data_IF_606790343274
#
_entry.id   IF_606790343274
#
_cell.length_a   1.000
_cell.length_b   1.000
_cell.length_c   1.000
_cell.angle_alpha   90.00
_cell.angle_beta   90.00
_cell.angle_gamma   90.00
#
_symmetry.space_group_name_H-M   'P 1'
#
loop_
_entity.id
_entity.type
_entity.pdbx_description
1 polymer ?
#
# COMPACT_ATOMS: atom_id res chain seq x y z
N UNK A 1 -14.91 -9.48 -1.61
CA UNK A 1 -14.93 -8.76 -2.95
C UNK A 1 -15.73 -7.95 -3.30
N UNK A 2 -16.96 -7.48 -3.25
CA UNK A 2 -17.96 -6.36 -3.54
C UNK A 2 -17.52 -5.21 -2.78
N UNK A 3 -16.82 -5.18 -1.58
CA UNK A 3 -16.00 -3.57 -1.20
C UNK A 3 -14.97 -3.29 -2.06
N UNK A 4 -14.07 -4.19 -2.49
CA UNK A 4 -13.00 -3.94 -2.79
C UNK A 4 -13.45 -3.55 -4.86
N UNK A 5 -14.56 -3.77 -5.56
CA UNK A 5 -14.56 -4.06 -6.86
C UNK A 5 -15.45 -2.78 -6.40
N UNK A 6 -16.18 -2.64 -5.26
CA UNK A 6 -17.28 -1.21 -5.65
C UNK A 6 -16.57 0.13 -5.00
N UNK A 7 -15.39 -0.30 -4.63
CA UNK A 7 -14.07 0.79 -4.03
C UNK A 7 -13.85 1.98 -5.67
N UNK A 8 -13.11 0.89 -6.44
CA UNK A 8 -12.58 1.04 -7.98
C UNK A 8 -13.93 1.35 -9.02
N UNK A 9 -15.57 0.87 -9.01
CA UNK A 9 -16.23 0.79 -9.41
C UNK A 9 -16.40 2.54 -9.99
N UNK A 10 -16.40 2.84 -11.36
CA UNK A 10 -16.14 3.77 -12.08
C UNK A 10 -15.26 4.83 -11.98
N UNK A 11 -14.09 4.62 -11.21
CA UNK A 11 -13.09 5.54 -10.73
C UNK A 11 -12.12 6.54 -12.26
N UNK A 12 -12.12 5.67 -13.53
CA UNK A 12 -11.90 6.13 -14.57
C UNK A 12 -13.45 8.33 -14.25
N UNK A 13 -14.56 7.19 -14.63
CA UNK A 13 -15.21 8.71 -14.08
C UNK A 13 -15.01 9.63 -13.32
N UNK A 14 -14.79 9.70 -12.57
CA UNK A 14 -13.52 10.12 -10.99
C UNK A 14 -12.42 10.98 -11.38
N UNK A 15 -12.09 10.93 -12.67
CA UNK A 15 -10.53 11.21 -12.81
C UNK A 15 -10.39 13.02 -12.82
N UNK A 16 -11.82 13.93 -12.98
CA UNK A 16 -11.77 15.04 -12.56
C UNK A 16 -11.60 15.29 -11.17
N UNK A 17 -11.56 14.48 -10.17
CA UNK A 17 -11.34 14.43 -8.33
C UNK A 17 -9.38 14.67 -8.79
N UNK A 18 -8.76 14.38 -9.85
CA UNK A 18 -7.05 14.49 -9.86
C UNK A 18 -7.26 16.37 -10.88
N UNK A 19 -6.32 16.94 -9.43
CA UNK A 19 -5.95 17.94 -9.83
C UNK A 19 -4.87 18.21 -11.02
N UNK A 20 -4.56 18.93 -12.13
CA UNK A 20 -3.45 19.40 -12.53
C UNK A 20 -3.26 20.60 -12.55
N UNK A 21 -1.91 20.85 -12.30
CA UNK A 21 -1.78 22.44 -12.70
C UNK A 21 -1.26 22.89 -14.03
N UNK A 22 -1.96 24.27 -14.80
CA UNK A 22 -1.28 24.59 -15.80
C UNK A 22 -0.75 26.05 -15.72
N UNK A 23 0.31 26.54 -15.92
CA UNK A 23 1.27 27.43 -15.79
C UNK A 23 1.70 27.95 -17.14
N UNK A 24 0.98 29.03 -17.80
CA UNK A 24 1.63 29.74 -19.08
C UNK A 24 2.87 30.51 -18.77
N UNK A 25 3.87 30.09 -18.69
CA UNK A 25 4.60 31.06 -19.04
C UNK A 25 5.33 31.68 -20.49
N UNK A 26 4.72 31.02 -21.80
CA UNK A 26 4.94 31.64 -22.68
C UNK A 26 4.27 33.02 -23.04
N UNK A 27 2.88 32.61 -22.34
CA UNK A 27 1.98 33.99 -22.80
C UNK A 27 1.45 34.35 -24.18
N UNK A 28 2.21 33.10 -24.78
CA UNK A 28 1.50 32.80 -26.10
C UNK A 28 0.06 31.99 -26.94
N UNK A 29 0.73 31.39 -28.22
CA UNK A 29 -0.16 30.88 -28.80
C UNK A 29 0.01 29.17 -28.75
N UNK A 30 0.94 29.17 -28.15
CA UNK A 30 1.44 28.09 -27.37
C UNK A 30 0.61 27.39 -26.16
N UNK A 31 0.67 28.67 -24.99
CA UNK A 31 0.33 28.77 -24.13
C UNK A 31 -0.84 28.05 -24.04
N UNK A 32 -1.93 29.44 -25.29
CA UNK A 32 -3.30 29.29 -25.38
C UNK A 32 -3.68 28.09 -25.80
N UNK A 33 -2.92 27.67 -26.53
CA UNK A 33 -3.23 25.95 -27.36
C UNK A 33 -4.04 24.89 -26.19
N UNK A 34 -3.11 25.10 -24.82
CA UNK A 34 -3.34 24.17 -23.67
C UNK A 34 -4.83 24.55 -23.21
N UNK A 35 -5.21 25.73 -23.13
CA UNK A 35 -6.62 25.82 -22.35
C UNK A 35 -7.92 25.49 -24.11
N UNK A 36 -6.98 25.86 -25.24
CA UNK A 36 -7.94 25.48 -26.60
C UNK A 36 -8.10 23.77 -26.40
N UNK A 37 -6.83 22.78 -26.09
CA UNK A 37 -7.07 21.76 -25.96
C UNK A 37 -7.93 21.24 -25.20
N UNK A 38 -7.54 21.66 -23.52
CA UNK A 38 -8.87 21.37 -22.39
C UNK A 38 -10.13 21.61 -22.56
N UNK A 39 -10.05 22.86 -22.98
CA UNK A 39 -11.90 22.74 -23.55
C UNK A 39 -12.65 21.97 -24.22
N UNK A 40 -11.92 20.85 -24.83
CA UNK A 40 -12.03 20.02 -25.94
C UNK A 40 -12.12 18.01 -24.78
N UNK A 41 -11.79 18.40 -24.07
CA UNK A 41 -11.52 17.17 -23.26
C UNK A 41 -12.02 17.21 -21.67
N UNK A 42 -12.56 18.53 -21.11
CA UNK A 42 -12.58 18.40 -20.10
C UNK A 42 -13.85 17.77 -19.69
N UNK A 43 -13.76 17.21 -18.70
CA UNK A 43 -15.48 15.90 -18.61
C UNK A 43 -14.78 15.18 -17.35
N UNK A 44 -16.03 14.30 -16.87
CA UNK A 44 -16.00 13.47 -15.61
C UNK A 44 -14.68 12.36 -15.86
N UNK A 45 -14.53 12.19 -16.95
CA UNK A 45 -13.24 11.25 -17.23
C UNK A 45 -11.93 11.50 -17.97
N UNK A 46 -11.79 13.13 -17.30
CA UNK A 46 -10.13 13.34 -17.51
C UNK A 46 -9.92 14.56 -16.41
N UNK A 47 -8.31 14.30 -15.95
CA UNK A 47 -8.17 15.66 -14.77
C UNK A 47 -8.43 16.57 -15.08
N UNK A 48 -8.92 17.50 -13.92
CA UNK A 48 -9.27 18.48 -13.82
C UNK A 48 -8.02 19.56 -13.80
N UNK A 49 -7.96 20.58 -15.06
CA UNK A 49 -6.62 21.31 -15.15
C UNK A 49 -6.87 22.75 -14.31
N UNK A 50 -6.59 23.25 -14.00
CA UNK A 50 -6.36 24.54 -13.15
C UNK A 50 -5.40 25.22 -13.44
N UNK A 51 -6.03 26.36 -14.29
CA UNK A 51 -4.86 27.54 -14.90
C UNK A 51 -4.65 28.08 -13.39
N UNK A 52 -3.11 28.86 -13.34
CA UNK A 52 -2.74 29.47 -12.11
C UNK A 52 -2.24 30.61 -13.04
N UNK A 53 -2.06 31.61 -11.93
CA UNK A 53 -1.20 33.11 -12.81
C UNK A 53 0.20 33.01 -12.24
N UNK A 54 0.93 33.39 -13.33
CA UNK A 54 2.46 33.89 -13.11
C UNK A 54 2.80 34.46 -11.26
N UNK A 55 2.03 35.08 -10.98
CA UNK A 55 1.96 35.67 -9.74
C UNK A 55 2.22 34.61 -8.60
N UNK A 56 1.84 33.46 -8.34
CA UNK A 56 1.75 32.65 -7.66
C UNK A 56 2.50 31.45 -7.81
N UNK A 57 2.69 31.15 -9.35
CA UNK A 57 4.20 30.13 -9.73
C UNK A 57 4.73 30.92 -10.46
N UNK A 58 5.96 32.20 -9.96
CA UNK A 58 6.60 32.65 -11.06
C UNK A 58 8.11 32.07 -11.78
N UNK A 59 7.96 30.28 -11.33
CA UNK A 59 9.17 29.86 -11.90
C UNK A 59 8.73 28.07 -11.76
N UNK A 60 9.26 27.16 -12.76
CA UNK A 60 8.98 26.06 -13.07
C UNK A 60 9.28 24.91 -11.76
N UNK A 61 9.82 25.39 -10.91
CA UNK A 61 10.58 25.18 -9.84
C UNK A 61 9.52 25.24 -8.98
N UNK A 62 8.46 26.26 -9.16
CA UNK A 62 7.26 26.29 -7.89
C UNK A 62 6.38 25.62 -8.31
N UNK A 63 6.21 25.56 -9.55
CA UNK A 63 5.25 23.99 -10.14
C UNK A 63 5.80 23.08 -9.66
N UNK A 64 6.97 22.49 -9.88
CA UNK A 64 7.63 21.24 -9.30
C UNK A 64 7.28 21.43 -7.77
N UNK A 65 7.34 22.55 -7.20
CA UNK A 65 7.67 22.17 -5.27
C UNK A 65 5.98 21.79 -5.05
N UNK A 66 4.91 22.67 -5.86
CA UNK A 66 3.73 22.21 -6.04
C UNK A 66 3.20 20.64 -5.63
N UNK A 67 3.85 20.26 -7.03
CA UNK A 67 3.36 18.52 -7.34
C UNK A 67 4.04 17.80 -6.28
N UNK A 68 5.37 18.13 -6.11
CA UNK A 68 6.02 17.87 -5.31
C UNK A 68 5.05 17.36 -3.35
N UNK A 69 5.13 18.87 -3.10
CA UNK A 69 4.15 19.15 -1.45
C UNK A 69 2.74 18.24 -1.66
N UNK A 70 2.14 17.83 -2.87
CA UNK A 70 0.41 17.40 -2.88
C UNK A 70 -0.42 18.39 -3.43
N UNK A 71 -0.33 19.17 -3.48
CA UNK A 71 -1.45 20.06 -3.89
C UNK A 71 -2.20 19.40 -5.04
N UNK A 72 -1.08 19.20 -6.15
CA UNK A 72 -1.71 18.80 -7.59
C UNK A 72 -1.05 17.53 -7.88
N UNK A 73 -1.27 16.65 -8.70
CA UNK A 73 -1.11 15.30 -9.15
C UNK A 73 -0.06 15.35 -10.47
N UNK A 74 0.15 16.52 -10.77
CA UNK A 74 1.15 17.02 -12.13
C UNK A 74 1.06 18.18 -12.41
N UNK A 75 2.30 19.02 -13.02
CA UNK A 75 1.77 20.29 -13.69
C UNK A 75 2.34 20.15 -14.98
N UNK A 76 1.08 20.59 -15.70
CA UNK A 76 1.83 21.35 -17.38
C UNK A 76 1.84 22.87 -17.20
N UNK A 77 3.53 23.09 -17.77
CA UNK A 77 3.53 24.37 -17.91
C UNK A 77 3.98 24.43 -19.21
N UNK A 78 4.01 25.71 -20.00
CA UNK A 78 4.84 26.03 -20.95
C UNK A 78 5.95 26.77 -20.78
N UNK A 79 6.97 26.67 -21.76
CA UNK A 79 8.07 27.02 -21.36
C UNK A 79 8.34 28.40 -22.10
N UNK A 80 8.68 29.68 -21.59
CA UNK A 80 8.77 31.24 -21.87
C UNK A 80 9.34 30.87 -22.85
N UNK A 81 8.66 32.22 -23.55
CA UNK A 81 8.99 32.42 -25.09
C UNK A 81 9.19 31.04 -26.05
N UNK A 82 8.63 29.89 -25.66
CA UNK A 82 7.94 29.21 -26.94
C UNK A 82 7.40 29.45 -28.09
N UNK A 83 6.47 30.54 -28.31
CA UNK A 83 5.66 30.87 -29.10
C UNK A 83 6.65 31.69 -30.25
N UNK A 84 7.92 32.68 -29.58
CA UNK A 84 8.38 33.63 -30.45
C UNK A 84 9.53 32.81 -30.56
N UNK A 85 10.24 31.45 -29.87
CA UNK A 85 11.12 30.52 -30.73
C UNK A 85 10.69 29.59 -31.62
N UNK A 86 9.15 29.07 -31.59
CA UNK A 86 8.55 28.94 -33.08
C UNK A 86 8.33 29.65 -34.36
N UNK A 87 7.86 31.01 -33.54
CA UNK A 87 7.49 31.96 -34.87
C UNK A 87 8.93 32.10 -35.21
N UNK A 88 10.24 32.50 -34.86
CA UNK A 88 11.27 32.86 -35.14
C UNK A 88 11.75 31.51 -36.52
N UNK A 89 11.76 30.28 -35.79
CA UNK A 89 11.54 28.87 -36.53
C UNK A 89 11.09 28.82 -38.10
N UNK A 90 10.11 29.16 -37.63
CA UNK A 90 9.37 28.71 -39.43
C UNK A 90 9.60 29.76 -40.43
N UNK A 91 10.51 31.10 -39.63
CA UNK A 91 11.24 32.03 -41.35
C UNK A 91 12.62 31.12 -41.72
N UNK A 92 13.01 29.82 -40.65
CA UNK A 92 14.34 29.24 -41.73
C UNK A 92 15.62 29.79 -41.04
N UNK A 93 16.57 28.98 -41.70
CA UNK A 93 17.69 29.25 -41.71
C UNK A 93 18.28 29.09 -39.83
N UNK A 94 19.13 29.94 -39.55
CA UNK A 94 19.64 29.29 -38.15
C UNK A 94 18.85 29.07 -36.58
N UNK A 95 17.71 29.93 -37.06
CA UNK A 95 16.62 29.51 -35.85
C UNK A 95 15.74 28.60 -36.20
N UNK A 96 15.54 27.99 -37.39
CA UNK A 96 14.99 26.61 -37.59
C UNK A 96 16.20 25.44 -37.38
N UNK A 97 17.32 25.45 -37.58
CA UNK A 97 18.04 24.55 -37.23
C UNK A 97 18.29 24.29 -35.59
N UNK A 98 17.60 25.12 -34.78
CA UNK A 98 17.99 25.32 -33.35
C UNK A 98 16.89 25.04 -32.58
N UNK A 99 15.66 24.99 -33.39
CA UNK A 99 14.14 24.44 -32.77
C UNK A 99 14.40 23.13 -32.67
N UNK A 100 14.04 23.17 -31.24
CA UNK A 100 13.68 22.04 -30.78
C UNK A 100 12.00 22.05 -29.75
N UNK A 101 11.11 21.31 -30.09
CA UNK A 101 10.09 21.23 -30.12
C UNK A 101 9.59 20.69 -28.93
N UNK A 102 11.01 19.91 -28.22
CA UNK A 102 10.64 19.28 -26.89
C UNK A 102 10.82 20.15 -26.18
N UNK A 103 11.37 21.42 -26.52
CA UNK A 103 11.35 22.63 -25.29
C UNK A 103 10.14 23.80 -25.47
N UNK A 104 9.16 22.95 -25.44
CA UNK A 104 7.76 23.71 -25.80
C UNK A 104 6.91 24.13 -24.52
N UNK A 105 6.51 22.68 -24.38
CA UNK A 105 5.86 22.30 -23.27
C UNK A 105 6.33 21.21 -22.47
N UNK A 106 6.82 21.56 -20.85
CA UNK A 106 7.14 20.88 -19.43
C UNK A 106 5.95 20.12 -18.84
N UNK A 107 5.84 18.97 -18.86
CA UNK A 107 5.19 18.70 -17.81
C UNK A 107 5.64 18.09 -16.36
N UNK A 108 5.26 18.07 -15.28
CA UNK A 108 6.12 18.11 -13.45
C UNK A 108 4.81 16.72 -13.34
N UNK A 109 5.45 15.26 -12.88
CA UNK A 109 4.92 14.55 -12.28
C UNK A 109 5.97 13.75 -11.10
N UNK A 110 4.98 13.05 -10.34
CA UNK A 110 6.03 12.37 -9.17
C UNK A 110 6.12 10.82 -9.68
N UNK A 111 6.39 10.28 -9.99
CA UNK A 111 6.49 8.15 -10.31
C UNK A 111 6.74 7.98 -8.98
N UNK A 112 6.85 8.11 -7.74
CA UNK A 112 6.93 7.21 -6.40
C UNK A 112 5.43 7.05 -5.93
N UNK A 113 4.13 7.82 -6.21
CA UNK A 113 2.88 7.51 -5.87
C UNK A 113 2.38 6.72 -6.54
N UNK A 114 0.82 6.28 -6.91
CA UNK A 114 0.51 5.30 -7.61
C UNK A 114 0.87 4.85 -8.89
N UNK A 115 1.48 3.76 -9.00
CA UNK A 115 2.21 3.24 -10.34
C UNK A 115 1.08 3.58 -11.22
N UNK A 116 -0.08 2.54 -11.18
CA UNK A 116 -1.41 2.50 -12.16
C UNK A 116 -2.38 3.90 -12.18
N UNK A 117 -2.34 4.50 -11.60
CA UNK A 117 -2.82 6.13 -11.67
C UNK A 117 -1.65 6.74 -12.26
N UNK A 118 -0.84 6.91 -12.01
CA UNK A 118 0.29 7.39 -12.88
C UNK A 118 0.23 7.82 -14.31
N UNK A 119 0.48 6.05 -14.40
CA UNK A 119 0.35 5.44 -16.06
C UNK A 119 -0.70 5.38 -16.61
N UNK A 120 -1.94 5.61 -15.84
CA UNK A 120 -3.35 5.69 -16.56
C UNK A 120 -3.81 6.86 -16.75
N UNK A 121 -4.15 7.40 -15.67
CA UNK A 121 -4.92 8.51 -15.71
C UNK A 121 -4.36 9.60 -15.10
N UNK A 122 -2.85 10.14 -15.26
CA UNK A 122 -2.02 11.01 -15.22
C UNK A 122 -0.98 11.04 -16.64
N UNK A 123 -0.12 10.31 -16.79
CA UNK A 123 0.63 10.51 -18.05
C UNK A 123 0.19 10.12 -19.34
N UNK A 124 -0.85 9.21 -19.14
CA UNK A 124 -1.96 9.11 -20.25
C UNK A 124 -2.93 10.36 -20.67
N UNK A 125 -3.62 11.27 -19.61
CA UNK A 125 -3.79 12.49 -19.86
C UNK A 125 -3.63 13.23 -20.42
N UNK A 126 -2.02 13.63 -19.98
CA UNK A 126 -1.32 14.93 -20.27
C UNK A 126 -0.95 14.30 -21.40
N UNK A 127 -0.29 13.72 -22.55
CA UNK A 127 -0.40 12.82 -23.15
C UNK A 127 -1.59 12.90 -24.56
N UNK A 128 -2.45 12.96 -23.88
CA UNK A 128 -3.29 12.82 -24.80
C UNK A 128 -4.16 14.96 -25.18
N UNK A 129 -3.78 15.96 -23.88
CA UNK A 129 -4.21 17.12 -23.86
C UNK A 129 -3.00 17.93 -24.24
N UNK A 130 -1.65 17.04 -24.81
CA UNK A 130 -0.72 17.50 -25.59
C UNK A 130 -0.86 16.98 -26.80
N UNK A 131 -1.17 15.51 -27.34
CA UNK A 131 -1.91 15.70 -28.60
C UNK A 131 -2.95 16.47 -28.98
N UNK A 132 -4.08 17.44 -28.38
CA UNK A 132 -5.27 18.02 -28.28
C UNK A 132 -4.45 19.43 -28.32
N UNK A 133 -3.03 19.74 -28.20
CA UNK A 133 -2.75 21.26 -27.89
C UNK A 133 -2.12 21.45 -29.46
N UNK A 134 -1.64 20.31 -30.51
CA UNK A 134 -1.05 20.42 -32.23
C UNK A 134 -2.15 21.62 -32.82
N UNK A 135 -3.27 20.73 -32.58
CA UNK A 135 -4.67 21.27 -33.40
C UNK A 135 -5.33 21.83 -33.10
N UNK A 136 -5.03 22.61 -31.65
CA UNK A 136 -5.56 23.80 -31.08
C UNK A 136 -4.57 24.81 -31.53
N UNK A 137 -3.30 24.90 -31.45
CA UNK A 137 -2.52 25.82 -31.97
C UNK A 137 -2.45 25.87 -33.13
N UNK A 138 -2.78 24.58 -34.01
CA UNK A 138 -3.35 25.30 -35.77
C UNK A 138 -4.19 25.90 -35.90
N UNK A 139 -5.39 25.61 -34.90
CA UNK A 139 -6.50 26.40 -35.23
C UNK A 139 -6.38 28.17 -34.52
N UNK A 140 -5.73 28.42 -34.12
CA UNK A 140 -5.30 29.89 -33.22
C UNK A 140 -4.82 30.41 -34.28
N UNK A 141 -3.56 29.89 -34.71
CA UNK A 141 -2.06 30.64 -35.60
C UNK A 141 -1.54 30.03 -36.74
N UNK A 142 -2.54 29.15 -37.11
CA UNK A 142 -1.95 27.83 -38.15
C UNK A 142 -1.66 28.36 -39.96
N UNK A 143 -3.34 30.07 -40.12
CA UNK A 143 -3.01 30.35 -41.03
C UNK A 143 -1.99 31.41 -41.04
N UNK A 144 -1.96 32.07 -39.71
CA UNK A 144 -0.35 33.01 -40.06
C UNK A 144 0.64 32.31 -39.92
N UNK A 145 0.87 31.50 -39.12
CA UNK A 145 2.02 30.69 -38.96
C UNK A 145 2.46 29.61 -40.69
N UNK A 146 1.36 29.89 -41.52
CA UNK A 146 1.69 29.47 -43.13
C UNK A 146 2.18 30.65 -44.01
N UNK A 147 2.17 31.77 -43.52
CA UNK A 147 2.07 32.81 -44.22
C UNK A 147 3.86 33.32 -44.18
N UNK A 148 4.13 32.88 -42.89
CA UNK A 148 5.34 33.09 -42.47
C UNK A 148 6.58 32.13 -42.40
N UNK A 149 6.24 30.83 -43.00
CA UNK A 149 6.83 30.16 -43.56
C UNK A 149 7.57 30.21 -44.48
N UNK A 150 8.63 29.47 -44.29
CA UNK A 150 10.43 29.45 -44.96
C UNK A 150 9.58 27.83 -46.13
N UNK A 151 9.06 27.60 -46.87
CA UNK A 151 8.74 26.25 -47.31
C UNK A 151 10.16 25.83 -48.33
N UNK A 152 11.15 26.54 -48.27
CA UNK A 152 12.68 26.07 -48.38
C UNK A 152 13.52 25.29 -48.30
N UNK A 153 12.92 25.78 -46.78
CA UNK A 153 14.43 25.13 -45.40
C UNK A 153 12.82 24.05 -44.97
N UNK A 154 13.72 22.47 -45.03
CA UNK A 154 13.03 21.59 -44.45
C UNK A 154 12.86 21.88 -42.98
N UNK A 155 14.14 22.36 -42.38
CA UNK A 155 13.68 22.70 -40.69
C UNK A 155 12.54 23.61 -39.99
N UNK A 156 12.36 24.38 -40.81
CA UNK A 156 10.85 25.13 -41.18
C UNK A 156 10.30 24.68 -41.18
N UNK A 157 9.28 23.77 -42.39
CA UNK A 157 8.51 22.47 -42.21
C UNK A 157 8.44 21.63 -41.32
N UNK A 158 9.70 21.35 -40.64
CA UNK A 158 9.33 19.97 -39.62
C UNK A 158 9.03 20.78 -38.32
N UNK A 159 9.65 22.32 -37.88
CA UNK A 159 8.86 22.82 -37.12
C UNK A 159 7.38 22.75 -36.93
N UNK A 160 6.81 23.61 -38.19
CA UNK A 160 5.70 23.73 -38.19
C UNK A 160 4.67 22.69 -38.20
N UNK A 161 5.04 21.27 -38.69
CA UNK A 161 4.67 19.88 -38.50
C UNK A 161 5.13 19.38 -37.47
N UNK A 162 5.79 19.48 -36.26
CA UNK A 162 5.68 19.50 -35.15
C UNK A 162 6.10 20.43 -34.33
N UNK A 163 4.98 21.42 -34.31
CA UNK A 163 4.96 23.07 -33.37
C UNK A 163 5.43 22.43 -32.04
N UNK A 164 4.63 21.29 -31.32
CA UNK A 164 4.66 21.20 -29.73
C UNK A 164 4.74 19.72 -29.44
N UNK A 165 6.09 19.65 -28.56
CA UNK A 165 6.46 18.08 -28.14
C UNK A 165 6.44 18.07 -27.00
N UNK A 166 6.34 17.44 -25.69
CA UNK A 166 6.61 17.78 -24.11
C UNK A 166 7.77 17.17 -23.78
N UNK A 167 8.63 17.68 -22.67
CA UNK A 167 9.39 17.56 -22.22
C UNK A 167 8.91 17.28 -20.97
N UNK A 168 9.59 16.55 -20.16
CA UNK A 168 9.09 15.19 -19.14
C UNK A 168 9.95 15.70 -17.45
N UNK A 169 9.35 16.46 -17.09
CA UNK A 169 10.31 16.43 -15.53
C UNK A 169 9.39 15.26 -14.44
N UNK A 170 10.33 14.04 -13.93
CA UNK A 170 9.99 13.28 -13.01
C UNK A 170 10.38 12.93 -11.89
N UNK A 171 9.62 13.83 -10.65
CA UNK A 171 10.46 14.04 -9.35
C UNK A 171 10.92 13.16 -8.70
N UNK A 172 10.79 11.75 -9.03
CA UNK A 172 11.34 10.45 -8.40
C UNK A 172 11.04 9.47 -9.28
N UNK A 173 12.18 9.15 -10.12
CA UNK A 173 11.77 7.84 -11.34
C UNK A 173 12.01 6.61 -10.71
N UNK A 174 11.01 6.09 -11.39
CA UNK A 174 10.79 4.18 -10.38
C UNK A 174 10.46 3.85 -11.75
N UNK A 175 12.05 3.13 -12.30
CA UNK A 175 11.60 2.54 -13.80
C UNK A 175 11.52 1.15 -13.24
N UNK A 176 11.28 0.61 -12.30
CA UNK A 176 11.26 -0.61 -11.71
C UNK A 176 9.71 -1.18 -12.22
N UNK A 177 9.61 -2.51 -12.67
CA UNK A 177 8.26 -3.16 -12.91
C UNK A 177 7.75 -3.73 -11.50
N UNK A 178 8.65 -3.85 -10.58
CA UNK A 178 7.50 -4.22 -9.57
C UNK A 178 6.83 -3.60 -8.64
N UNK A 179 6.93 -2.17 -8.81
CA UNK A 179 6.21 -1.07 -8.46
C UNK A 179 4.92 -1.18 -8.44
N UNK A 180 4.27 -1.44 -8.87
CA UNK A 180 2.74 -2.36 -9.28
C UNK A 180 2.65 -3.11 -8.12
N UNK A 181 3.15 -3.72 -7.55
CA UNK A 181 3.16 -4.43 -6.26
C UNK A 181 3.21 -3.84 -5.03
N UNK A 182 3.52 -2.81 -4.74
CA UNK A 182 3.90 -1.99 -3.74
C UNK A 182 2.80 -1.76 -2.84
N UNK A 183 1.73 -0.82 -3.47
CA UNK A 183 0.48 -0.90 -2.80
C UNK A 183 -0.67 -1.59 -3.17
N UNK A 184 -0.19 -2.64 -3.57
CA UNK A 184 -1.12 -4.31 -3.50
C UNK A 184 -0.80 -5.25 -2.71
N UNK A 185 0.05 -6.27 -3.62
CA UNK A 185 0.70 -7.58 -3.03
C UNK A 185 1.15 -7.41 -1.94
N UNK A 186 2.70 -6.28 -1.40
CA UNK A 186 3.16 -5.86 -0.35
C UNK A 186 2.58 -5.27 0.53
N UNK A 187 1.23 -4.76 0.73
CA UNK A 187 0.47 -4.83 2.04
C UNK A 187 -0.36 -5.93 1.69
N UNK A 188 -0.81 -6.67 1.63
CA UNK A 188 -1.69 -8.17 1.71
C UNK A 188 -0.51 -8.79 2.64
N UNK A 189 0.44 -9.56 1.97
CA UNK A 189 1.74 -10.32 2.66
C UNK A 189 2.06 -10.02 3.90
N UNK A 190 2.14 -9.00 4.24
CA UNK A 190 2.82 -8.47 5.61
C UNK A 190 1.67 -8.86 6.79
N UNK A 191 0.22 -8.85 6.48
CA UNK A 191 -1.01 -9.41 7.17
C UNK A 191 -1.29 -10.99 7.22
N UNK A 192 -0.74 -11.69 6.35
CA UNK A 192 -0.62 -13.50 6.16
C UNK A 192 -0.02 -13.88 6.55
N UNK A 193 1.46 -13.29 6.36
CA UNK A 193 2.38 -13.50 6.97
C UNK A 193 2.49 -13.90 8.56
N UNK A 194 1.65 -12.36 9.25
CA UNK A 194 1.64 -12.52 10.99
C UNK A 194 1.02 -13.30 11.24
N UNK A 195 -0.53 -13.43 10.36
CA UNK A 195 -1.51 -14.75 10.68
C UNK A 195 -0.94 -15.85 10.80
N UNK A 196 -0.13 -16.31 10.22
CA UNK A 196 0.69 -17.59 10.06
C UNK A 196 1.37 -17.90 11.32
N UNK A 197 2.22 -17.26 11.41
CA UNK A 197 3.20 -17.14 12.60
C UNK A 197 2.15 -16.95 13.46
N UNK A 198 1.19 -16.23 14.07
CA UNK A 198 0.55 -16.34 15.20
C UNK A 198 -0.22 -17.55 15.37
N UNK A 199 -0.79 -18.18 14.65
CA UNK A 199 -1.62 -19.24 14.35
C UNK A 199 -0.50 -20.46 14.44
N UNK A 200 1.35 -20.55 14.60
CA UNK A 200 2.11 -21.24 15.22
C UNK A 200 1.98 -20.84 16.56
N UNK A 201 2.24 -19.79 16.78
CA UNK A 201 2.96 -19.59 18.15
C UNK A 201 1.62 -19.73 18.91
N UNK A 202 0.35 -19.64 18.85
CA UNK A 202 -0.83 -20.35 19.46
C UNK A 202 -0.85 -21.59 19.53
N UNK A 203 -0.51 -22.40 18.95
CA UNK A 203 -0.65 -23.81 18.84
C UNK A 203 0.68 -24.40 19.42
N UNK A 204 2.13 -23.56 19.11
CA UNK A 204 3.02 -23.39 20.25
C UNK A 204 3.06 -23.86 21.51
N UNK A 205 1.75 -22.64 22.12
CA UNK A 205 1.83 -22.21 23.40
C UNK A 205 0.92 -23.33 24.07
N UNK A 206 0.19 -23.71 23.12
CA UNK A 206 -1.73 -24.89 23.47
C UNK A 206 -0.57 -26.33 23.64
N UNK A 207 0.40 -26.44 22.61
CA UNK A 207 1.09 -27.60 23.44
C UNK A 207 2.04 -27.81 24.42
N UNK A 208 2.55 -27.04 25.17
CA UNK A 208 3.41 -26.82 25.93
C UNK A 208 2.32 -26.20 27.50
N UNK A 209 1.26 -26.08 27.19
CA UNK A 209 -0.02 -25.60 28.42
C UNK A 209 0.74 -24.18 28.79
N UNK A 210 1.45 -23.65 28.70
CA UNK A 210 1.89 -21.74 28.68
C UNK A 210 0.87 -21.48 30.00
N UNK A 211 -0.65 -21.40 28.65
CA UNK A 211 -1.84 -20.72 29.19
C UNK A 211 -2.17 -21.62 31.07
N UNK A 212 -2.74 -20.72 31.47
CA UNK A 212 -3.53 -21.15 32.89
C UNK A 212 -2.40 -21.61 34.44
N UNK A 213 -0.79 -21.77 33.59
CA UNK A 213 0.37 -22.14 34.57
C UNK A 213 0.67 -21.44 35.00
N UNK A 214 1.15 -19.86 34.16
CA UNK A 214 2.04 -19.19 34.22
C UNK A 214 1.00 -17.52 34.78
N UNK A 215 1.99 -16.50 35.18
CA UNK A 215 1.11 -15.37 35.53
C UNK A 215 0.89 -14.34 34.23
N UNK A 216 -0.43 -14.43 33.93
CA UNK A 216 -0.48 -13.50 32.90
C UNK A 216 0.13 -12.16 32.47
N UNK A 217 0.94 -11.25 33.54
CA UNK A 217 2.18 -10.29 33.04
C UNK A 217 3.60 -11.40 32.74
N UNK A 218 3.45 -12.67 32.80
CA UNK A 218 4.78 -12.85 31.87
C UNK A 218 4.05 -13.56 30.60
N UNK A 219 2.80 -14.28 30.49
CA UNK A 219 2.62 -14.48 29.27
C UNK A 219 2.51 -13.18 28.40
N UNK A 220 2.20 -12.03 28.99
CA UNK A 220 2.04 -10.53 28.08
C UNK A 220 3.60 -9.94 27.61
N UNK A 221 4.44 -10.12 28.30
CA UNK A 221 5.46 -9.73 27.97
C UNK A 221 6.15 -10.53 27.08
N UNK A 222 6.22 -11.86 27.42
CA UNK A 222 6.87 -12.99 26.59
C UNK A 222 6.25 -12.91 24.88
N UNK A 223 5.00 -12.35 25.07
CA UNK A 223 3.99 -12.39 23.60
C UNK A 223 4.07 -10.84 22.68
N UNK A 224 4.63 -10.19 23.37
CA UNK A 224 5.04 -8.56 22.88
C UNK A 224 6.70 -8.92 22.45
N UNK A 225 7.08 -9.08 23.60
CA UNK A 225 9.14 -9.43 23.07
C UNK A 225 9.07 -10.37 21.78
N UNK A 226 8.24 -11.42 21.14
CA UNK A 226 8.07 -12.28 20.59
C UNK A 226 7.60 -11.44 19.38
N UNK A 227 6.70 -10.33 19.17
CA UNK A 227 5.87 -9.92 18.19
C UNK A 227 7.24 -8.75 17.50
N UNK A 228 7.60 -8.13 18.59
CA UNK A 228 8.49 -6.51 18.05
C UNK A 228 9.68 -7.88 17.59
N UNK A 229 10.28 -9.09 18.25
CA UNK A 229 11.28 -8.99 17.37
C UNK A 229 10.91 -9.91 16.26
N UNK A 230 10.03 -10.94 16.07
CA UNK A 230 9.53 -11.63 14.72
C UNK A 230 8.66 -10.27 13.74
N UNK A 231 8.40 -9.53 14.06
CA UNK A 231 7.99 -8.23 13.35
C UNK A 231 9.17 -7.63 12.33
N UNK A 232 10.11 -7.47 13.27
CA UNK A 232 11.53 -6.37 13.27
C UNK A 232 12.37 -7.31 12.25
N UNK A 233 12.45 -8.35 12.13
CA UNK A 233 13.43 -9.18 11.12
C UNK A 233 12.41 -9.21 10.21
N UNK A 234 11.09 -9.50 10.38
CA UNK A 234 10.12 -9.66 9.33
C UNK A 234 10.12 -8.81 8.20
N UNK A 235 10.08 -7.93 8.85
CA UNK A 235 9.75 -6.49 7.80
C UNK A 235 11.80 -6.03 7.27
N UNK A 236 12.62 -6.45 7.58
CA UNK A 236 13.71 -6.30 7.00
C UNK A 236 13.50 -7.43 5.77
N UNK A 237 13.44 -8.48 6.04
CA UNK A 237 13.34 -9.14 5.02
C UNK A 237 12.21 -8.47 3.59
N UNK A 238 11.38 -8.27 3.77
CA UNK A 238 10.44 -7.15 2.78
C UNK A 238 11.34 -5.73 2.31
N UNK A 239 11.65 -5.47 3.22
CA UNK A 239 12.52 -4.14 2.77
C UNK A 239 13.49 -4.51 2.02
N UNK A 240 13.97 -5.84 2.21
CA UNK A 240 15.63 -6.54 1.70
C UNK A 240 14.78 -7.01 0.26
N UNK A 241 13.76 -7.69 0.16
CA UNK A 241 13.47 -7.88 -1.54
C UNK A 241 13.00 -6.51 -2.40
N UNK A 242 12.29 -5.58 -1.77
CA UNK A 242 12.19 -4.31 -2.59
C UNK A 242 13.53 -3.51 -2.68
N UNK A 243 14.78 -3.90 -2.01
CA UNK A 243 15.72 -3.42 -2.40
C UNK A 243 16.91 -4.41 -3.11
N UNK A 244 16.31 -5.69 -2.95
CA UNK A 244 17.34 -6.39 -4.08
C UNK A 244 16.11 -6.11 -5.35
N UNK A 245 15.32 -6.02 -5.83
CA UNK A 245 14.79 -5.88 -7.06
C UNK A 245 14.30 -4.66 -7.17
N UNK A 246 15.43 -3.45 -6.88
CA UNK A 246 15.15 -2.31 -7.59
C UNK A 246 15.44 -1.78 -8.72
N UNK A 247 16.46 -2.38 -9.81
CA UNK A 247 16.63 -2.47 -10.59
C UNK A 247 17.43 -0.72 -10.49
N UNK A 248 17.30 -0.04 -11.71
CA UNK A 248 17.66 1.54 -11.56
C UNK A 248 17.09 1.97 -10.92
N UNK A 249 16.08 2.47 -9.79
CA UNK A 249 15.48 2.89 -8.61
C UNK A 249 16.50 3.41 -8.38
N UNK A 250 16.51 4.97 -8.25
CA UNK A 250 17.72 5.93 -7.62
C UNK A 250 17.26 5.90 -5.56
N UNK A 251 17.29 4.80 -5.07
CA UNK A 251 16.85 4.75 -3.94
C UNK A 251 18.03 4.74 -2.22
N UNK A 252 18.31 5.48 -1.88
CA UNK A 252 19.41 5.37 -0.66
C UNK A 252 18.85 4.54 0.26
N UNK A 253 20.63 4.28 0.75
CA UNK A 253 20.49 3.81 2.19
C UNK A 253 19.48 4.05 3.14
N UNK A 254 19.53 5.49 3.34
CA UNK A 254 18.60 6.23 4.31
C UNK A 254 16.81 5.74 4.23
N UNK A 255 16.85 5.92 2.71
CA UNK A 255 14.82 5.36 2.43
C UNK A 255 15.24 4.33 2.64
N UNK A 256 16.43 3.36 2.49
CA UNK A 256 15.95 1.60 2.70
C UNK A 256 15.84 1.35 4.60
N UNK A 257 15.94 2.49 5.22
CA UNK A 257 16.10 2.31 6.77
C UNK A 257 14.50 3.00 6.98
N UNK A 258 14.24 3.59 6.53
CA UNK A 258 13.08 4.49 6.71
C UNK A 258 12.05 3.33 5.99
N UNK A 259 12.53 3.00 4.99
CA UNK A 259 11.24 1.77 4.23
C UNK A 259 11.23 0.75 5.47
N UNK A 260 12.06 -0.16 6.03
CA UNK A 260 12.15 -1.29 7.02
C UNK A 260 11.30 -0.58 7.59
N UNK A 261 11.50 0.57 8.54
CA UNK A 261 11.40 0.67 10.13
C UNK A 261 9.26 1.35 9.88
N UNK A 262 9.30 1.72 8.33
CA UNK A 262 7.31 2.24 8.01
C UNK A 262 6.93 0.30 7.75
N UNK A 263 7.53 -0.47 7.48
CA UNK A 263 7.05 -2.38 7.64
C UNK A 263 6.84 -2.80 8.75
N UNK A 264 7.95 -2.38 9.39
CA UNK A 264 7.99 -3.06 11.31
C UNK A 264 6.86 -2.41 11.67
N UNK A 265 6.51 -1.04 11.84
CA UNK A 265 5.23 -0.35 12.44
C UNK A 265 4.19 -0.87 11.86
N UNK A 266 3.99 -1.12 10.54
CA UNK A 266 2.39 -1.53 9.84
C UNK A 266 2.57 -3.53 10.31
N UNK A 267 3.77 -3.77 10.12
CA UNK A 267 3.75 -5.26 10.50
C UNK A 267 3.22 -5.90 11.95
N UNK A 268 3.69 -4.78 12.77
CA UNK A 268 3.35 -4.78 14.54
C UNK A 268 1.72 -4.46 14.46
N UNK A 269 1.66 -3.56 13.85
CA UNK A 269 -0.21 -3.10 13.99
C UNK A 269 -0.49 -4.27 13.77
N UNK A 270 -0.32 -5.55 12.51
CA UNK A 270 -0.76 -6.09 12.05
C UNK A 270 -1.11 -7.47 12.83
N UNK A 271 0.25 -7.43 13.70
CA UNK A 271 0.59 -8.43 14.86
C UNK A 271 -0.33 -8.59 15.87
N UNK A 272 -0.46 -7.20 16.24
CA UNK A 272 -1.08 -6.70 17.30
C UNK A 272 -3.09 -7.06 16.86
N UNK A 273 -3.26 -6.43 16.30
CA UNK A 273 -4.80 -6.54 15.86
C UNK A 273 -5.22 -8.06 15.68
N UNK A 274 -4.01 -9.07 15.02
CA UNK A 274 -4.34 -9.93 14.97
C UNK A 274 -4.52 -10.92 16.22
N UNK A 275 -3.36 -10.94 17.18
CA UNK A 275 -3.31 -11.51 18.21
C UNK A 275 -4.36 -10.98 19.70
N UNK A 276 -5.05 -9.79 19.52
CA UNK A 276 -6.12 -9.68 20.05
C UNK A 276 -7.40 -10.23 19.42
N UNK A 277 -7.67 -10.43 18.28
CA UNK A 277 -8.80 -11.06 17.53
C UNK A 277 -8.59 -12.62 17.54
N UNK A 278 -7.48 -13.53 18.02
CA UNK A 278 -7.36 -14.85 17.93
C UNK A 278 -7.50 -14.76 19.74
N UNK A 279 -8.08 -13.87 20.53
CA UNK A 279 -7.68 -14.01 21.74
C UNK A 279 -9.41 -13.97 22.00
N UNK A 280 -10.17 -13.34 21.30
CA UNK A 280 -11.87 -12.83 21.39
C UNK A 280 -12.53 -14.31 20.46
N UNK A 281 -12.32 -14.20 19.31
CA UNK A 281 -12.91 -15.05 18.42
C UNK A 281 -12.58 -16.32 18.22
N UNK A 282 -13.45 -17.03 17.82
CA UNK A 282 -13.29 -18.40 18.04
C UNK A 282 -12.58 -18.85 16.82
N UNK A 283 -11.47 -20.35 16.98
CA UNK A 283 -11.32 -21.15 16.11
C UNK A 283 -11.37 -20.64 14.39
N UNK A 284 -12.88 -21.25 14.75
CA UNK A 284 -13.47 -21.07 13.25
C UNK A 284 -13.86 -20.21 12.14
N UNK A 285 -13.74 -18.96 13.28
CA UNK A 285 -14.21 -17.75 12.81
C UNK A 285 -13.25 -16.82 12.13
N UNK A 286 -12.08 -17.54 12.47
CA UNK A 286 -11.10 -16.21 12.08
C UNK A 286 -10.32 -16.18 10.70
N UNK A 287 -10.75 -17.24 9.82
CA UNK A 287 -10.74 -17.19 8.45
C UNK A 287 -11.64 -16.07 7.68
N UNK A 288 -12.53 -15.60 8.24
CA UNK A 288 -13.05 -14.76 8.03
C UNK A 288 -12.97 -13.49 8.18
N UNK A 289 -12.55 -13.15 9.90
CA UNK A 289 -12.02 -12.19 10.21
C UNK A 289 -10.54 -11.52 9.12
N UNK A 290 -9.74 -12.37 9.01
CA UNK A 290 -8.47 -12.02 7.87
C UNK A 290 -8.73 -11.84 6.86
N UNK A 291 -9.62 -12.61 6.14
CA UNK A 291 -10.33 -12.00 5.14
C UNK A 291 -10.58 -11.05 4.40
N UNK A 292 -11.43 -10.39 5.57
CA UNK A 292 -12.11 -9.20 5.97
C UNK A 292 -11.02 -7.79 6.23
N UNK A 293 -10.66 -8.35 7.15
CA UNK A 293 -9.62 -7.16 7.63
C UNK A 293 -8.29 -6.71 6.23
N UNK A 294 -7.92 -7.67 5.39
CA UNK A 294 -7.01 -7.78 4.62
C UNK A 294 -7.33 -6.97 3.48
N UNK A 295 -8.76 -7.55 3.18
CA UNK A 295 -9.68 -6.58 1.71
C UNK A 295 -9.59 -5.32 2.35
N UNK A 296 -9.72 -4.90 3.60
CA UNK A 296 -9.95 -3.91 3.93
C UNK A 296 -9.15 -3.03 3.55
N UNK A 297 -7.67 -3.46 3.98
CA UNK A 297 -6.57 -2.73 4.09
C UNK A 297 -5.89 -2.50 2.74
N UNK A 298 -5.90 -3.80 2.16
CA UNK A 298 -5.73 -3.59 0.89
C UNK A 298 -6.34 -2.75 -0.24
N UNK A 299 -7.73 -2.70 -0.05
CA UNK A 299 -8.46 -1.23 -0.44
C UNK A 299 -8.37 0.00 -0.70
N UNK A 300 -7.63 -0.07 1.02
CA UNK A 300 -7.35 1.39 1.35
C UNK A 300 -6.03 2.11 0.65
N UNK A 301 -5.31 1.20 0.06
CA UNK A 301 -3.98 1.64 -0.31
C UNK A 301 -3.89 1.51 -2.09
N UNK A 302 -4.93 0.47 -2.67
CA UNK A 302 -4.95 0.47 -3.86
C UNK A 302 -5.11 1.82 -5.05
N UNK A 303 -6.02 2.33 -4.19
CA UNK A 303 -6.01 3.68 -5.11
C UNK A 303 -5.98 4.97 -3.93
N UNK A 304 -6.31 6.29 -5.04
CA UNK A 304 -6.26 7.60 -4.38
C UNK A 304 -7.77 7.81 -3.81
N UNK A 305 -7.91 8.38 -2.66
CA UNK A 305 -8.80 8.45 -2.09
C UNK A 305 -10.25 9.53 -3.18
N UNK A 306 -9.53 10.33 -3.71
CA UNK A 306 -10.00 11.28 -4.75
C UNK A 306 -10.70 10.66 -5.77
N UNK A 307 -10.18 9.52 -5.86
CA UNK A 307 -10.48 8.34 -7.01
C UNK A 307 -12.05 7.32 -6.42
N UNK A 308 -11.94 7.23 -5.12
CA UNK A 308 -12.58 6.48 -4.50
C UNK A 308 -14.48 7.14 -4.56
N UNK A 309 -15.38 6.55 -4.22
CA UNK A 309 -16.42 6.83 -4.06
C UNK A 309 -16.51 7.42 -2.28
N UNK A 310 -17.62 8.34 -1.71
CA UNK A 310 -17.50 8.97 -0.58
C UNK A 310 -17.50 8.08 0.34
N UNK A 311 -18.29 7.10 0.19
CA UNK A 311 -18.37 6.09 0.81
C UNK A 311 -17.18 5.51 1.97
N UNK A 312 -15.79 5.06 0.71
CA UNK A 312 -15.18 4.15 0.77
C UNK A 312 -13.84 4.90 1.59
N UNK A 313 -14.13 6.67 1.58
CA UNK A 313 -13.36 6.97 2.92
C UNK A 313 -13.15 7.18 3.99
N UNK A 314 -13.63 6.42 4.65
CA UNK A 314 -13.43 6.30 5.88
C UNK A 314 -11.89 5.19 6.32
N UNK A 315 -11.75 4.56 5.01
CA UNK A 315 -10.27 3.60 5.02
C UNK A 315 -9.11 5.42 5.38
N UNK A 316 -9.11 5.77 5.21
CA UNK A 316 -7.94 7.08 6.14
C UNK A 316 -7.60 6.27 7.17
N UNK A 317 -8.62 5.76 8.05
CA UNK A 317 -8.26 5.29 9.50
C UNK A 317 -8.08 3.91 9.56
N UNK A 318 -7.39 3.30 8.22
CA UNK A 318 -6.65 2.00 8.12
C UNK A 318 -5.17 2.02 7.98
N UNK A 319 -4.83 0.90 8.72
CA UNK A 319 -3.28 1.45 8.95
C UNK A 319 -2.44 1.07 7.52
N UNK A 320 -3.30 0.45 6.34
CA UNK A 320 -2.31 0.30 4.97
C UNK A 320 -2.32 1.42 4.42
N UNK A 321 -3.53 2.47 4.54
CA UNK A 321 -3.37 3.63 3.80
C UNK A 321 -1.98 4.22 3.66
N UNK A 322 -2.18 4.59 5.18
CA UNK A 322 -0.85 5.24 6.00
C UNK A 322 0.58 5.23 6.02
N UNK A 323 0.35 3.88 6.41
CA UNK A 323 1.72 3.06 5.89
C UNK A 323 2.06 3.28 4.70
N UNK A 324 1.35 3.31 3.20
CA UNK A 324 1.65 3.69 2.06
C UNK A 324 1.72 4.95 1.33
N UNK A 325 0.89 5.77 2.30
CA UNK A 325 1.77 7.39 2.75
C UNK A 325 2.78 7.78 2.92
N UNK A 326 2.93 6.76 4.38
CA UNK A 326 4.70 7.32 4.56
C UNK A 326 5.72 6.94 3.45
N UNK A 327 5.38 5.29 3.02
CA UNK A 327 6.64 4.71 2.05
C UNK A 327 6.50 5.64 0.73
N UNK A 328 5.31 6.08 0.25
CA UNK A 328 5.44 7.39 -1.23
C UNK A 328 6.33 8.52 -0.62
N UNK A 329 6.03 9.05 0.81
CA UNK A 329 7.28 9.87 0.84
C UNK A 329 8.61 9.71 1.27
N UNK A 330 8.79 8.59 1.76
CA UNK A 330 10.21 8.37 1.65
C UNK A 330 11.08 7.78 0.50
N UNK A 331 10.19 7.54 -0.33
CA UNK A 331 10.35 6.98 -1.46
C UNK A 331 10.62 8.02 -2.96
N UNK A 332 9.83 9.40 -2.77
CA UNK A 332 9.97 10.31 -2.77
C UNK A 332 10.78 11.67 -2.64
N UNK A 333 12.01 11.07 -1.58
CA UNK A 333 12.84 12.03 -0.65
C UNK A 333 11.78 13.01 -0.29
N UNK A 334 10.81 13.08 0.18
CA UNK A 334 10.26 14.11 1.30
C UNK A 334 8.99 14.26 0.55
N UNK A 335 8.62 14.25 -0.89
CA UNK A 335 7.56 15.26 -1.56
C UNK A 335 6.29 13.75 -0.95
N UNK A 336 5.08 15.05 -0.63
CA UNK A 336 4.16 14.56 -0.17
C UNK A 336 4.03 14.31 1.21
N UNK A 337 4.30 15.40 1.64
CA UNK A 337 4.46 15.41 3.29
C UNK A 337 3.32 15.29 4.00
N UNK A 338 2.52 14.08 4.84
CA UNK A 338 1.93 13.58 4.80
C UNK A 338 1.98 13.26 6.12
N UNK A 339 2.90 13.12 6.83
CA UNK A 339 3.74 12.40 8.13
C UNK A 339 2.56 12.75 9.45
N UNK A 340 2.70 13.96 9.33
CA UNK A 340 1.62 14.96 10.49
C UNK A 340 0.38 14.01 10.60
N UNK A 341 -0.24 13.48 9.39
CA UNK A 341 -1.68 12.46 9.51
C UNK A 341 -1.30 11.13 9.70
N UNK A 342 -0.58 10.50 8.67
CA UNK A 342 -0.25 9.19 8.77
C UNK A 342 0.10 8.44 9.51
N UNK A 343 1.31 9.07 10.43
CA UNK A 343 2.10 8.72 12.13
C UNK A 343 1.11 8.88 12.88
N UNK A 344 0.37 9.65 13.59
CA UNK A 344 -0.64 9.80 14.87
C UNK A 344 -1.64 8.35 14.40
N UNK A 345 -2.34 8.35 13.30
CA UNK A 345 -2.90 7.33 12.99
C UNK A 345 -2.48 5.68 13.49
N UNK A 346 -1.15 5.57 12.75
CA UNK A 346 -0.24 4.22 12.89
C UNK A 346 -0.21 3.87 14.52
N UNK A 347 0.36 5.23 15.13
CA UNK A 347 0.49 5.29 16.25
C UNK A 347 -0.58 4.87 17.16
N UNK A 348 -1.56 4.99 17.11
CA UNK A 348 -2.76 4.91 17.45
C UNK A 348 -3.68 3.57 17.88
N UNK A 349 -2.91 3.28 16.26
CA UNK A 349 -3.43 1.67 16.20
C UNK A 349 -2.83 0.36 16.98
N UNK A 350 -1.29 1.39 17.64
CA UNK A 350 -0.12 -0.07 17.93
C UNK A 350 -0.78 0.10 19.39
N UNK A 351 -0.71 1.51 20.00
CA UNK A 351 -1.67 1.84 21.55
C UNK A 351 -2.66 0.80 21.84
N UNK A 352 -3.73 1.19 21.07
CA UNK A 352 -4.76 -0.01 20.95
C UNK A 352 -4.57 -1.21 20.32
N UNK A 353 -3.97 -1.73 19.82
CA UNK A 353 -2.89 -2.95 19.85
C UNK A 353 -2.75 -3.49 20.47
N UNK A 354 -1.32 -2.95 21.33
CA UNK A 354 -0.94 -3.84 22.85
C UNK A 354 -1.73 -3.16 23.82
N UNK A 355 -2.59 -2.97 23.97
CA UNK A 355 -3.77 -2.42 25.21
C UNK A 355 -4.73 -3.66 24.95
N UNK A 356 -5.09 -3.91 23.49
CA UNK A 356 -6.11 -5.21 23.11
C UNK A 356 -5.50 -6.48 23.35
N UNK A 357 -3.86 -6.70 22.91
CA UNK A 357 -3.19 -7.48 23.05
C UNK A 357 -3.08 -8.15 24.57
N UNK A 358 -2.80 -7.28 25.42
CA UNK A 358 -2.78 -7.22 27.10
C UNK A 358 -3.95 -7.51 27.54
N UNK A 359 -5.09 -7.03 27.02
CA UNK A 359 -6.31 -7.81 27.67
C UNK A 359 -6.46 -9.06 27.42
N UNK A 360 -6.18 -9.11 25.58
CA UNK A 360 -6.38 -10.87 25.10
C UNK A 360 -5.76 -11.62 25.95
N UNK A 361 -4.41 -11.52 26.19
CA UNK A 361 -3.62 -12.15 26.77
C UNK A 361 -4.37 -12.41 28.64
N UNK A 362 -5.00 -11.36 29.30
CA UNK A 362 -5.72 -11.78 30.22
C UNK A 362 -6.57 -12.57 30.63
N UNK A 363 -7.54 -12.56 29.39
CA UNK A 363 -8.60 -13.25 28.67
C UNK A 363 -8.08 -14.64 28.70
N UNK A 364 -7.22 -15.00 27.65
CA UNK A 364 -6.65 -16.29 27.44
C UNK A 364 -6.48 -17.28 28.57
N UNK A 365 -5.17 -16.24 29.80
CA UNK A 365 -4.90 -16.97 30.72
C UNK A 365 -6.19 -17.50 32.04
N UNK A 366 -7.20 -16.52 31.93
CA UNK A 366 -8.42 -16.77 32.85
C UNK A 366 -8.96 -18.32 32.45
N UNK A 367 -9.51 -17.87 31.13
CA UNK A 367 -10.34 -18.81 30.58
C UNK A 367 -9.52 -19.83 30.90
N UNK A 368 -8.00 -20.32 30.39
CA UNK A 368 -7.42 -21.56 30.80
C UNK A 368 -7.17 -22.24 31.66
N UNK A 369 -6.89 -21.16 32.78
CA UNK A 369 -6.91 -21.14 34.49
C UNK A 369 -8.61 -21.92 35.28
N UNK A 370 -9.38 -21.25 34.68
CA UNK A 370 -10.81 -22.30 35.01
C UNK A 370 -10.84 -23.57 34.17
N UNK A 371 -10.26 -24.08 33.24
CA UNK A 371 -10.52 -24.92 32.60
C UNK A 371 -9.86 -26.11 33.40
N UNK A 372 -8.59 -25.50 33.55
CA UNK A 372 -8.05 -26.39 34.30
C UNK A 372 -8.44 -26.77 35.95
N UNK A 373 -9.12 -25.51 36.50
CA UNK A 373 -9.07 -26.19 38.10
C UNK A 373 -10.94 -26.45 37.79
N UNK A 374 -11.53 -26.52 36.65
CA UNK A 374 -12.90 -27.45 36.43
C UNK A 374 -12.42 -28.74 36.50
N UNK A 375 -11.52 -29.35 35.75
CA UNK A 375 -11.18 -30.65 35.61
C UNK A 375 -10.56 -31.43 36.61
N UNK A 376 -9.52 -30.91 37.74
CA UNK A 376 -9.55 -30.45 39.08
C UNK A 376 -9.86 -31.09 39.87
N UNK A 377 -11.84 -29.75 39.96
CA UNK A 377 -12.43 -30.20 40.81
C UNK A 377 -13.12 -31.98 40.67
N UNK A 378 -13.77 -31.90 39.16
CA UNK A 378 -14.11 -33.11 38.52
C UNK A 378 -13.12 -34.90 39.30
N UNK A 379 -11.87 -34.58 38.97
CA UNK A 379 -10.99 -35.45 39.54
C UNK A 379 -10.94 -35.68 40.99
N UNK A 380 -11.30 -34.53 41.91
CA UNK A 380 -11.40 -34.93 43.17
C UNK A 380 -13.04 -35.28 43.65
N UNK A 381 -13.87 -34.92 42.72
CA UNK A 381 -15.49 -35.10 43.01
C UNK A 381 -15.44 -37.12 42.52
N UNK A 382 -14.62 -37.51 41.29
CA UNK A 382 -14.51 -38.55 41.26
C UNK A 382 -13.99 -39.38 42.07
N UNK A 383 -12.75 -39.36 42.97
CA UNK A 383 -12.00 -39.74 43.92
C UNK A 383 -12.80 -39.77 45.28
N UNK A 384 -13.73 -38.94 45.68
CA UNK A 384 -14.31 -38.64 46.56
C UNK A 384 -15.80 -39.76 46.66
N UNK A 385 -16.45 -39.73 45.41
CA UNK A 385 -17.78 -40.79 44.99
C UNK A 385 -17.64 -42.12 45.25
N UNK A 386 -16.73 -42.57 45.04
CA UNK A 386 -17.05 -44.15 45.63
C UNK A 386 -17.46 -44.81 44.36
N UNK A 387 -17.11 -44.57 43.51
CA UNK A 387 -17.04 -44.81 42.04
C UNK A 387 -15.80 -45.58 41.86
N UNK A 388 -15.82 -47.27 40.93
CA UNK A 388 -14.60 -47.59 40.56
C UNK A 388 -13.26 -47.00 40.12
N UNK A 389 -12.40 -47.39 41.33
CA UNK A 389 -11.04 -47.47 41.17
C UNK A 389 -10.63 -47.34 39.77
N UNK A 390 -10.81 -45.99 39.09
CA UNK A 390 -9.86 -45.53 37.89
C UNK A 390 -8.94 -46.30 37.72
N UNK A 391 -8.48 -46.84 36.99
CA UNK A 391 -7.68 -47.81 35.98
C UNK A 391 -5.80 -46.60 36.32
N UNK A 392 -5.14 -46.71 36.52
CA UNK A 392 -3.76 -45.70 36.37
C UNK A 392 -3.87 -45.32 35.29
N UNK A 393 -4.11 -46.28 34.30
CA UNK A 393 -4.27 -45.81 33.20
C UNK A 393 -5.50 -44.71 32.56
N UNK A 394 -6.88 -44.95 32.60
CA UNK A 394 -7.87 -43.94 32.86
C UNK A 394 -7.39 -42.57 33.39
N UNK A 395 -7.00 -42.43 34.85
CA UNK A 395 -6.26 -41.17 35.23
C UNK A 395 -5.14 -40.46 34.37
N UNK A 396 -4.12 -41.41 33.80
CA UNK A 396 -3.12 -40.89 32.96
C UNK A 396 -3.45 -40.85 31.54
N UNK A 397 -4.62 -41.24 30.76
CA UNK A 397 -5.34 -40.76 29.84
C UNK A 397 -5.85 -39.37 29.72
N UNK A 398 -6.46 -39.30 31.02
CA UNK A 398 -6.81 -38.44 31.82
C UNK A 398 -6.57 -36.88 31.56
N UNK A 399 -5.43 -37.44 32.69
CA UNK A 399 -3.70 -36.02 32.64
C UNK A 399 -3.71 -36.24 31.53
N UNK A 400 -3.38 -37.13 30.72
CA UNK A 400 -3.18 -36.33 28.99
C UNK A 400 -4.32 -36.03 28.01
N UNK A 401 -5.18 -35.98 28.35
CA UNK A 401 -6.41 -35.31 27.52
C UNK A 401 -6.55 -33.83 28.98
N UNK A 402 -6.23 -33.81 29.64
CA UNK A 402 -6.09 -32.15 30.39
C UNK A 402 -5.13 -31.12 29.55
N UNK A 403 -3.60 -32.45 29.31
CA UNK A 403 -2.31 -31.71 28.85
C UNK A 403 -3.24 -31.19 27.45
N UNK A 404 -3.78 -32.20 26.53
CA UNK A 404 -4.28 -31.84 24.91
C UNK A 404 -5.78 -30.80 25.14
N UNK A 405 -6.38 -30.53 26.46
CA UNK A 405 -7.41 -29.37 25.93
C UNK A 405 -7.30 -28.23 26.81
N UNK A 406 -6.20 -27.74 27.06
CA UNK A 406 -5.71 -26.34 27.91
C UNK A 406 -5.38 -25.07 26.52
N UNK A 407 -6.58 -25.64 25.57
CA UNK A 407 -6.55 -24.65 24.74
C UNK A 407 -7.94 -25.31 23.02
N UNK A 408 -8.43 -24.57 22.75
CA UNK A 408 -9.40 -24.51 21.75
C UNK A 408 -8.54 -25.71 20.29
N UNK A 409 -8.96 -26.89 20.45
CA UNK A 409 -8.00 -27.79 19.47
C UNK A 409 -8.26 -26.94 18.36
N UNK A 410 -7.48 -27.20 17.29
CA UNK A 410 -7.31 -26.60 16.19
C UNK A 410 -6.60 -27.81 15.30
N UNK A 411 -7.41 -28.40 14.73
CA UNK A 411 -7.06 -29.67 13.53
C UNK A 411 -5.84 -29.35 12.58
N UNK A 412 -4.40 -29.97 13.74
CA UNK A 412 -3.32 -29.85 12.99
C UNK A 412 -3.36 -30.68 11.62
N UNK A 413 -3.02 -30.58 10.34
CA UNK A 413 -3.10 -31.44 9.18
C UNK A 413 -1.78 -32.41 9.47
N UNK A 414 -0.98 -31.96 10.19
CA UNK A 414 0.69 -33.06 10.16
C UNK A 414 0.79 -34.09 11.49
N UNK A 415 -0.32 -34.39 12.33
CA UNK A 415 0.15 -35.36 13.41
C UNK A 415 -0.76 -36.12 13.58
N UNK A 416 -1.28 -36.44 12.07
CA UNK A 416 -2.26 -37.90 11.77
C UNK A 416 -1.42 -39.12 10.83
N UNK A 417 -0.47 -38.77 11.38
CA UNK A 417 0.71 -40.19 10.44
C UNK A 417 1.05 -40.91 11.21
N UNK A 418 0.56 -41.97 11.52
CA UNK A 418 0.52 -43.24 12.06
C UNK A 418 0.88 -43.84 13.78
N UNK A 419 0.27 -44.30 14.85
CA UNK A 419 0.42 -44.73 15.59
C UNK A 419 -0.65 -46.28 15.22
N UNK A 420 -0.21 -47.07 15.11
CA UNK A 420 -0.46 -48.59 14.99
C UNK A 420 -0.24 -49.13 16.30
N UNK A 421 -1.07 -49.71 16.87
CA UNK A 421 -1.18 -50.01 18.24
C UNK A 421 -0.20 -52.10 17.90
N UNK A 422 0.77 -52.06 18.63
CA UNK A 422 1.81 -53.66 18.58
C UNK A 422 1.11 -54.34 19.35
N UNK A 423 -0.14 -55.22 18.70
CA UNK A 423 -0.70 -56.49 18.97
C UNK A 423 0.25 -57.49 20.27
N UNK A 424 -0.36 -57.60 21.04
CA UNK A 424 0.63 -58.52 21.91
C UNK A 424 0.29 -60.01 21.31
N UNK A 425 1.52 -60.61 21.18
CA UNK A 425 0.97 -62.08 20.24
C UNK A 425 1.18 -62.80 21.58
N UNK A 426 -0.01 -63.09 22.16
CA UNK A 426 -0.15 -64.51 23.06
C UNK A 426 0.79 -65.75 23.11
N UNK A 427 1.35 -66.08 23.55
CA UNK A 427 2.12 -67.48 23.90
C UNK A 427 0.89 -68.77 24.12
N UNK A 428 0.62 -69.52 22.81
CA UNK A 428 -0.21 -70.48 23.50
C UNK A 428 1.37 -71.44 23.67
N UNK A 429 1.34 -72.30 24.40
CA UNK A 429 2.75 -73.21 24.73
C UNK A 429 2.05 -75.25 24.18
N UNK A 430 3.02 -75.64 24.15
CA UNK A 430 3.23 -76.83 24.02
C UNK A 430 4.05 -77.47 24.21
N UNK A 431 4.16 -78.61 25.23
CA UNK A 431 4.59 -79.21 26.08
C UNK A 431 5.86 -78.82 27.27
#
# INVERSE_FOLDING_TARGET
MSYLYGSLYRSGHRAHALNILAVDYDGGFIGQSISGAYSRLEGNDFPSLQFAPLSEYPSIQDARDAVCRGDYWAAIVSQPGASSRLSAALGGGVAAARYESNDTLTYVYNGARYAAVELGEIVASLQALIGAAVPAYHALNGTEAIKTLNASDSAAVMAFTNPIRPSSIEIMRTPQGTRILFNTVSMVLPIIQQFFFLMALNGINNNYGIYGRLRSSRIGIMRLSISLIYTFLASLTVAGYIWAYREDWGVTANQFALTWMTYWMYMHINFLVLDAITAFIPPSFLAFFVLTWTICNVTSAIYPFELNAGFYRWGYALPAREMYTVLVQVWSGGCNNQLHIALPILFAWEVVGVTMSVLGGFYRNANARREILAVEAKLDDEASGGAQVATMEEIELLKMETRRHAGPSFPMPFLTADRRPIGAMRRQGTV
#
